data_IF_718483661300
#
_entry.id   IF_718483661300
#
_cell.length_a   1.000
_cell.length_b   1.000
_cell.length_c   1.000
_cell.angle_alpha   90.00
_cell.angle_beta   90.00
_cell.angle_gamma   90.00
#
_symmetry.space_group_name_H-M   'P 1'
#
loop_
_entity.id
_entity.type
_entity.pdbx_description
1 polymer ?
#
# COMPACT_ATOMS: atom_id res chain seq x y z
N UNK A 1 -1.82 -15.26 -1.09
CA UNK A 1 -0.62 -14.74 -0.69
C UNK A 1 -0.97 -13.47 -0.22
N UNK A 2 -0.07 -13.91 1.21
CA UNK A 2 -0.30 -12.63 2.13
C UNK A 2 -0.07 -11.29 1.77
N UNK A 3 -0.55 -10.21 1.74
CA UNK A 3 0.15 -9.07 1.78
C UNK A 3 1.25 -8.74 2.24
N UNK A 4 1.98 -9.18 3.87
CA UNK A 4 2.70 -8.47 4.12
C UNK A 4 4.22 -9.67 3.78
N UNK A 5 3.85 -10.28 3.01
CA UNK A 5 5.47 -11.07 1.60
C UNK A 5 5.77 -10.04 1.05
N UNK A 6 4.66 -9.05 0.29
CA UNK A 6 4.89 -8.28 -0.47
C UNK A 6 6.13 -7.05 0.07
N UNK A 7 5.64 -7.00 1.50
CA UNK A 7 6.57 -5.81 1.78
C UNK A 7 7.70 -6.50 2.45
N UNK A 8 7.65 -7.92 3.05
CA UNK A 8 9.40 -8.02 2.90
C UNK A 8 10.13 -8.28 1.47
N UNK A 9 9.00 -8.45 0.43
CA UNK A 9 10.31 -8.22 -1.17
C UNK A 9 10.73 -7.06 -1.42
N UNK A 10 9.55 -5.46 -0.60
CA UNK A 10 10.20 -4.29 -0.97
C UNK A 10 11.42 -3.76 0.07
N UNK A 11 11.31 -4.60 1.53
CA UNK A 11 12.60 -4.36 1.99
C UNK A 11 13.63 -4.98 1.40
N UNK A 12 13.83 -6.30 0.61
CA UNK A 12 14.79 -7.35 0.39
C UNK A 12 15.36 -6.03 -0.94
N UNK A 13 14.41 -5.54 -1.69
CA UNK A 13 14.73 -4.22 -2.67
C UNK A 13 15.43 -3.32 -2.48
N UNK A 14 14.91 -2.76 -1.49
CA UNK A 14 15.44 -1.73 -0.90
C UNK A 14 16.65 -1.73 -0.33
N UNK A 15 17.41 -2.89 -0.32
CA UNK A 15 19.27 -3.49 0.11
C UNK A 15 19.82 -3.11 -1.25
N UNK A 16 18.78 -3.32 -2.35
CA UNK A 16 19.81 -3.22 -3.87
C UNK A 16 20.16 -2.05 -3.79
N UNK A 17 21.38 -1.80 -4.79
CA UNK A 17 22.26 -0.33 -4.99
C UNK A 17 21.93 0.25 -6.23
N UNK A 18 20.65 0.13 -7.06
CA UNK A 18 20.04 0.36 -8.31
C UNK A 18 18.40 1.52 -7.94
N UNK A 19 18.01 2.07 -8.87
CA UNK A 19 17.05 2.78 -9.34
C UNK A 19 16.39 1.54 -9.33
N UNK A 20 16.57 0.60 -10.39
CA UNK A 20 15.44 -0.03 -10.77
C UNK A 20 15.14 -1.22 -9.29
N UNK A 21 15.88 -1.18 -8.27
CA UNK A 21 15.69 -2.10 -7.24
C UNK A 21 14.67 -0.69 -6.26
N UNK A 22 15.03 0.50 -6.55
CA UNK A 22 14.08 1.33 -5.07
C UNK A 22 12.61 1.45 -5.74
N UNK A 23 12.64 1.61 -7.36
CA UNK A 23 11.33 1.71 -8.25
C UNK A 23 10.26 0.47 -7.87
N UNK A 24 10.90 -0.52 -7.88
CA UNK A 24 10.28 -2.07 -7.56
C UNK A 24 9.72 -2.39 -5.93
N UNK A 25 11.08 -1.54 -4.90
CA UNK A 25 10.46 -1.33 -3.67
C UNK A 25 9.62 -0.19 -3.42
N UNK A 26 9.09 0.54 -3.86
CA UNK A 26 8.08 1.21 -4.14
C UNK A 26 6.91 0.39 -4.21
N UNK A 27 6.78 0.08 -5.35
CA UNK A 27 5.67 -0.84 -6.14
C UNK A 27 4.74 -2.25 -5.34
N UNK A 28 5.97 -2.68 -4.63
CA UNK A 28 5.93 -3.76 -4.13
C UNK A 28 5.49 -3.03 -2.01
N UNK A 29 5.49 -1.79 -1.45
CA UNK A 29 5.13 -1.61 -0.46
C UNK A 29 3.60 -1.09 -1.20
N UNK A 30 3.42 -0.78 -1.92
CA UNK A 30 1.82 -0.46 -2.16
C UNK A 30 0.88 -1.31 -2.61
N UNK A 31 1.12 -2.53 -3.31
CA UNK A 31 0.98 -4.14 -3.20
C UNK A 31 0.43 -4.75 -2.01
N UNK A 32 1.53 -4.69 -1.19
CA UNK A 32 1.20 -4.87 0.48
C UNK A 32 -0.14 -4.52 1.00
N UNK A 33 -0.14 -3.31 1.07
CA UNK A 33 -1.08 -2.10 1.69
C UNK A 33 -2.51 -2.65 0.86
N UNK A 34 -2.69 -2.39 -0.38
CA UNK A 34 -3.65 -2.89 -1.07
C UNK A 34 -4.19 -4.27 -1.17
N UNK A 35 -2.95 -5.61 -0.98
CA UNK A 35 -3.45 -6.23 -0.74
C UNK A 35 -4.22 -6.83 0.93
N UNK A 36 -3.61 -6.29 1.40
CA UNK A 36 -4.36 -6.31 2.89
C UNK A 36 -5.41 -5.36 3.14
N UNK A 37 -5.52 -4.47 2.71
CA UNK A 37 -6.84 -3.96 3.04
C UNK A 37 -7.86 -4.51 2.17
N UNK A 38 -7.57 -5.12 1.03
CA UNK A 38 -8.88 -5.56 0.14
C UNK A 38 -8.77 -7.16 1.03
N UNK A 39 -8.20 -7.82 1.49
CA UNK A 39 -8.21 -9.19 2.54
C UNK A 39 -9.40 -8.40 3.58
N UNK A 40 -9.08 -7.69 4.32
CA UNK A 40 -9.72 -6.93 5.54
C UNK A 40 -11.50 -6.54 5.21
N UNK A 41 -11.65 -5.91 3.75
CA UNK A 41 -12.65 -5.50 3.68
C UNK A 41 -13.72 -7.27 3.34
N UNK A 42 -12.87 -8.09 2.81
CA UNK A 42 -13.26 -9.32 2.43
C UNK A 42 -13.79 -10.12 3.30
N UNK A 43 -12.89 -9.85 4.89
CA UNK A 43 -13.23 -10.92 5.84
C UNK A 43 -14.30 -9.91 6.82
N UNK A 44 -14.58 -8.42 6.39
CA UNK A 44 -15.89 -7.82 7.01
C UNK A 44 -17.10 -7.76 6.40
N UNK A 45 -16.98 -8.84 4.86
CA UNK A 45 -18.37 -8.76 4.41
C UNK A 45 -18.70 -7.55 3.57
N UNK A 46 -17.88 -6.83 2.94
CA UNK A 46 -18.05 -5.58 2.20
C UNK A 46 -17.40 -6.21 1.09
N UNK A 47 -18.70 -6.05 0.09
CA UNK A 47 -18.36 -6.69 -1.42
C UNK A 47 -18.15 -5.65 -2.36
N UNK A 48 -16.98 -5.36 -2.73
CA UNK A 48 -16.47 -4.59 -4.30
C UNK A 48 -17.11 -4.73 -5.30
N UNK A 49 -17.70 -4.42 -6.25
CA UNK A 49 -17.76 -4.62 -7.85
C UNK A 49 -16.74 -4.94 -8.76
N UNK A 50 -17.05 -6.37 -9.25
CA UNK A 50 -16.63 -7.13 -10.39
C UNK A 50 -15.90 -6.47 -11.07
N UNK A 51 -16.51 -5.27 -11.77
CA UNK A 51 -16.69 -4.31 -12.96
C UNK A 51 -15.46 -2.91 -12.59
N UNK A 52 -15.58 -2.70 -11.12
CA UNK A 52 -14.65 -1.61 -11.13
C UNK A 52 -13.25 -1.72 -10.62
N UNK A 53 -12.54 -1.21 -11.26
CA UNK A 53 -10.90 -1.02 -10.73
C UNK A 53 -10.84 -1.21 -9.41
N UNK A 54 -10.12 -2.49 -8.87
CA UNK A 54 -9.79 -2.84 -7.96
C UNK A 54 -9.38 -1.87 -6.56
N UNK A 55 -8.13 -1.15 -7.25
CA UNK A 55 -7.04 -0.23 -6.57
C UNK A 55 -8.09 1.19 -6.40
N UNK A 56 -8.75 1.53 -7.10
CA UNK A 56 -9.90 2.78 -7.26
C UNK A 56 -10.74 2.44 -5.86
N UNK A 57 -11.57 1.47 -6.06
CA UNK A 57 -13.17 0.54 -4.98
C UNK A 57 -12.34 0.82 -4.08
N UNK A 58 -11.56 0.09 -3.31
CA UNK A 58 -10.64 -0.09 -2.10
C UNK A 58 -10.27 1.40 -1.22
N UNK A 59 -9.64 2.06 -2.10
CA UNK A 59 -9.37 3.18 -1.77
C UNK A 59 -10.51 4.21 -1.83
N UNK A 60 -11.70 4.20 -2.19
CA UNK A 60 -12.50 4.78 -2.42
C UNK A 60 -13.37 4.40 -0.93
N UNK A 61 -13.79 2.87 -0.63
CA UNK A 61 -14.52 2.69 0.22
C UNK A 61 -13.72 3.17 1.73
N UNK A 62 -12.40 2.99 1.80
CA UNK A 62 -11.84 3.64 2.88
C UNK A 62 -11.45 4.77 2.79
N UNK A 63 -11.99 5.98 2.03
CA UNK A 63 -11.71 7.13 2.15
C UNK A 63 -13.15 7.71 2.60
N UNK A 64 -14.26 6.87 2.96
CA UNK A 64 -15.19 7.67 2.99
C UNK A 64 -16.20 6.56 4.41
N UNK A 65 -15.17 5.78 4.99
CA UNK A 65 -15.79 4.98 5.96
C UNK A 65 -15.45 5.99 7.68
N UNK A 66 -15.94 6.31 8.49
CA UNK A 66 -15.97 6.93 9.58
C UNK A 66 -14.96 6.11 10.55
N UNK A 67 -13.71 6.10 10.20
CA UNK A 67 -12.89 4.99 11.04
C UNK A 67 -11.55 6.01 11.08
N UNK A 68 -11.12 6.68 11.81
CA UNK A 68 -9.71 7.50 11.71
C UNK A 68 -8.63 6.27 10.95
N UNK A 69 -8.42 5.35 11.47
CA UNK A 69 -7.51 4.10 11.47
C UNK A 69 -7.47 4.21 9.86
N UNK A 70 -8.88 3.51 9.09
CA UNK A 70 -9.11 2.85 7.98
C UNK A 70 -8.70 4.37 6.35
N UNK A 71 -9.09 5.95 7.42
CA UNK A 71 -9.42 6.70 6.80
C UNK A 71 -7.47 7.20 6.53
N UNK A 72 -6.37 6.78 7.81
CA UNK A 72 -5.22 6.97 7.47
C UNK A 72 -4.44 6.06 6.32
N UNK A 73 -4.95 4.50 6.23
CA UNK A 73 -4.92 3.56 5.46
C UNK A 73 -5.14 4.20 3.99
N UNK A 74 -6.66 4.37 3.28
CA UNK A 74 -6.86 5.04 2.55
C UNK A 74 -5.81 6.13 1.90
N UNK A 75 -5.60 7.50 2.52
CA UNK A 75 -4.48 8.21 2.18
C UNK A 75 -3.56 7.41 2.50
N UNK A 76 -2.73 6.33 2.78
CA UNK A 76 -1.40 6.07 2.78
C UNK A 76 -1.92 5.30 1.36
N UNK A 77 -2.79 4.41 0.21
CA UNK A 77 -3.18 4.29 -0.36
C UNK A 77 -2.92 5.36 -1.67
N UNK A 78 -3.78 6.36 -1.37
CA UNK A 78 -3.09 7.14 -2.16
C UNK A 78 -2.12 7.93 -2.65
N UNK A 79 -1.05 8.48 -1.49
CA UNK A 79 0.34 8.51 -1.51
C UNK A 79 1.11 7.55 -2.37
N UNK A 80 0.84 6.18 -2.05
CA UNK A 80 1.69 5.20 -2.49
C UNK A 80 1.36 4.79 -4.04
N UNK A 81 -0.14 5.09 -4.71
CA UNK A 81 -0.25 4.84 -5.84
C UNK A 81 0.50 5.33 -6.90
N UNK A 82 0.61 6.64 -6.23
CA UNK A 82 1.14 7.66 -6.85
C UNK A 82 2.45 7.82 -7.04
N UNK A 83 3.07 7.14 -5.68
CA UNK A 83 4.51 7.14 -5.91
C UNK A 83 4.70 5.60 -6.75
N UNK A 84 4.07 4.75 -7.28
CA UNK A 84 4.15 3.50 -7.70
C UNK A 84 3.75 4.01 -9.26
N UNK A 85 2.56 4.67 -9.67
CA UNK A 85 2.48 5.04 -11.12
C UNK A 85 3.71 5.62 -11.76
N UNK A 86 4.31 6.75 -10.55
CA UNK A 86 5.65 6.94 -11.25
C UNK A 86 7.31 6.34 -11.24
N UNK A 87 6.94 4.89 -10.01
CA UNK A 87 7.96 4.17 -10.45
C UNK A 87 8.07 3.56 -11.69
N UNK A 88 6.67 3.12 -11.92
CA UNK A 88 6.27 2.56 -13.24
C UNK A 88 6.39 2.89 -14.49
N UNK A 89 6.03 4.20 -14.37
CA UNK A 89 6.33 4.82 -15.59
C UNK A 89 6.58 5.67 -15.56
N UNK A 90 7.23 6.91 -15.24
CA UNK A 90 7.93 7.77 -15.38
C UNK A 90 9.50 7.37 -15.35
N UNK A 91 9.84 7.13 -16.75
CA UNK A 91 11.32 6.65 -16.78
C UNK A 91 12.32 8.00 -17.14
N UNK A 92 11.68 8.81 -16.99
CA UNK A 92 12.77 9.71 -17.94
C UNK A 92 13.59 10.72 -16.69
N UNK A 93 14.02 10.49 -15.48
CA UNK A 93 14.31 11.07 -14.61
C UNK A 93 14.66 10.31 -13.71
N UNK A 94 15.59 10.09 -13.23
CA UNK A 94 15.70 9.41 -11.43
C UNK A 94 14.60 9.79 -10.42
N UNK A 95 14.78 11.54 -10.31
CA UNK A 95 13.18 12.26 -9.01
C UNK A 95 13.59 11.36 -8.27
N UNK A 96 12.77 10.95 -7.49
CA UNK A 96 12.69 10.07 -6.04
C UNK A 96 13.12 9.18 -5.93
N UNK A 97 13.84 8.26 -7.32
CA UNK A 97 15.20 7.10 -7.18
C UNK A 97 15.88 7.18 -7.55
N UNK A 98 16.54 8.78 -7.39
CA UNK A 98 18.16 8.91 -7.10
C UNK A 98 18.50 7.85 -6.00
N UNK A 99 18.07 7.59 -5.33
CA UNK A 99 18.61 6.91 -3.83
C UNK A 99 17.50 6.53 -3.33
N UNK A 100 17.47 6.02 -1.99
CA UNK A 100 16.88 5.05 -1.59
C UNK A 100 15.93 5.60 -0.66
N UNK A 101 16.27 6.55 -0.27
CA UNK A 101 15.14 7.35 0.69
C UNK A 101 13.80 7.41 0.80
N UNK A 102 13.16 7.51 -0.73
CA UNK A 102 11.75 7.84 -0.97
C UNK A 102 11.34 6.44 -0.81
N UNK A 103 12.07 5.10 -0.96
CA UNK A 103 11.42 4.01 -1.37
C UNK A 103 11.17 3.56 0.02
N UNK A 104 12.33 3.98 1.09
CA UNK A 104 12.24 3.82 2.74
C UNK A 104 11.13 4.63 3.30
N UNK A 105 10.98 5.74 3.26
CA UNK A 105 9.89 6.08 3.07
C UNK A 105 8.58 5.46 2.56
N UNK A 106 8.25 5.16 1.58
CA UNK A 106 7.54 4.28 1.09
C UNK A 106 6.63 2.76 2.18
N UNK A 107 7.90 2.20 2.68
CA UNK A 107 8.04 1.04 3.08
C UNK A 107 7.42 1.22 4.67
N UNK A 108 8.06 2.40 5.39
CA UNK A 108 7.47 2.84 6.84
C UNK A 108 6.12 3.40 6.32
N UNK A 109 5.60 3.75 5.68
CA UNK A 109 4.06 4.48 5.36
C UNK A 109 3.08 2.69 4.44
N UNK A 110 3.92 1.83 4.41
CA UNK A 110 3.24 0.81 4.17
C UNK A 110 2.88 0.05 5.29
N UNK A 111 4.03 -0.32 6.06
CA UNK A 111 4.21 -0.78 7.50
C UNK A 111 2.99 -0.28 8.27
N UNK A 112 2.90 1.11 8.80
CA UNK A 112 2.39 1.65 9.49
C UNK A 112 0.78 1.52 8.88
N UNK A 113 0.21 1.88 7.71
CA UNK A 113 -0.82 1.23 6.90
C UNK A 113 -1.84 -0.14 7.06
N UNK A 114 -0.13 -1.05 7.11
CA UNK A 114 -0.94 -2.59 7.50
C UNK A 114 -1.04 -2.70 8.83
N UNK A 115 -0.20 -1.74 9.99
CA UNK A 115 -0.34 -1.70 11.19
C UNK A 115 -2.33 -1.71 11.75
N UNK A 116 -2.31 -0.02 11.22
CA UNK A 116 -4.30 0.38 11.06
C UNK A 116 -4.40 -0.87 10.65
N UNK A 117 -4.98 -1.20 9.57
CA UNK A 117 -5.35 -2.30 8.72
C UNK A 117 -5.94 -3.17 9.96
N UNK A 118 -4.63 -4.29 10.74
CA UNK A 118 -4.57 -4.87 12.09
C UNK A 118 -4.97 -4.35 13.41
N UNK A 119 -5.17 -3.07 13.69
CA UNK A 119 -5.97 -2.82 14.64
C UNK A 119 -7.33 -2.63 14.03
N UNK A 120 -7.61 -2.29 12.94
CA UNK A 120 -9.05 -2.11 12.78
C UNK A 120 -9.89 -3.68 12.55
N UNK A 121 -8.96 -4.54 12.13
CA UNK A 121 -9.37 -5.56 12.59
C UNK A 121 -9.95 -6.39 13.82
N UNK A 122 -8.98 -5.71 14.88
CA UNK A 122 -9.67 -6.53 15.75
C UNK A 122 -10.14 -5.55 16.66
N UNK A 123 -10.26 -4.47 16.43
CA UNK A 123 -11.92 -4.28 16.59
C UNK A 123 -13.12 -4.64 16.29
N UNK A 124 -12.93 -4.91 14.92
CA UNK A 124 -14.58 -5.63 14.21
C UNK A 124 -14.59 -6.75 15.17
N UNK A 125 -13.31 -7.48 15.43
CA UNK A 125 -13.68 -9.22 16.13
C UNK A 125 -14.18 -8.82 17.60
N UNK A 126 -13.37 -8.15 18.27
CA UNK A 126 -13.92 -7.82 19.83
C UNK A 126 -14.48 -6.45 19.68
N UNK A 127 -15.69 -5.86 19.54
CA UNK A 127 -16.48 -4.49 18.89
C UNK A 127 -16.70 -4.61 21.11
#
# INVERSE_FOLDING_TARGET
MDGRKFLDVARELLSGTTEAHWRSAAGRAYYSVILEAKSALDRWGIILQRRDPIHAAVRLRLTYVQDADLQLVGKALDDLVRLRNKADYDLTSPGPFANSSTAATAITQADAARLAVAVADIRARFP
#
